data_IF_553801356757
#
_entry.id   IF_553801356757
#
_cell.length_a   1.000
_cell.length_b   1.000
_cell.length_c   1.000
_cell.angle_alpha   90.00
_cell.angle_beta   90.00
_cell.angle_gamma   90.00
#
_symmetry.space_group_name_H-M   'P 1'
#
loop_
_entity.id
_entity.type
_entity.pdbx_description
1 polymer ?
#
# COMPACT_ATOMS: atom_id res chain seq x y z
N UNK A 1 31.81 -5.37 37.85
CA UNK A 1 32.54 -6.46 36.97
C UNK A 1 32.51 -6.60 35.62
N UNK A 2 33.19 -6.12 35.06
CA UNK A 2 34.60 -6.40 34.36
C UNK A 2 35.49 -5.91 33.79
N UNK A 3 37.08 -5.60 34.08
CA UNK A 3 38.17 -4.91 34.54
C UNK A 3 37.86 -4.49 32.91
N UNK A 4 38.99 -2.96 32.98
CA UNK A 4 39.51 -2.54 32.08
C UNK A 4 41.03 -2.81 32.07
N UNK A 5 41.37 -3.65 31.08
CA UNK A 5 42.81 -4.30 30.78
C UNK A 5 43.47 -3.37 29.99
N UNK A 6 44.71 -2.53 29.82
CA UNK A 6 45.38 -1.99 29.55
C UNK A 6 46.38 -2.70 28.80
N UNK A 7 46.94 -2.55 27.65
CA UNK A 7 48.51 -3.13 27.33
C UNK A 7 49.37 -2.69 27.97
N UNK A 8 50.42 -2.55 28.28
CA UNK A 8 51.73 -2.79 29.01
C UNK A 8 52.39 -1.88 27.81
N UNK A 9 53.31 -0.65 28.25
CA UNK A 9 54.37 0.17 27.39
C UNK A 9 55.54 -0.66 28.12
N UNK A 10 56.16 -1.57 26.96
CA UNK A 10 57.52 -2.19 27.59
C UNK A 10 58.54 -0.77 26.84
N UNK A 11 59.23 -0.35 27.99
CA UNK A 11 60.54 0.43 27.43
C UNK A 11 61.64 -1.03 27.55
N UNK A 12 62.58 -0.98 26.50
CA UNK A 12 63.90 -1.53 26.51
C UNK A 12 64.49 -0.47 25.57
N UNK A 13 65.85 -0.29 26.50
CA UNK A 13 67.00 0.05 26.05
C UNK A 13 67.10 1.59 25.06
N UNK A 14 67.40 2.64 25.99
CA UNK A 14 68.17 3.46 24.89
C UNK A 14 69.69 2.76 24.52
N UNK A 15 70.20 3.56 23.27
CA UNK A 15 71.61 3.36 23.05
C UNK A 15 71.60 5.19 22.18
N UNK A 16 72.57 5.92 23.04
CA UNK A 16 73.04 7.49 22.89
C UNK A 16 73.72 7.59 21.54
N UNK A 17 72.81 8.09 20.59
CA UNK A 17 73.81 8.38 19.51
C UNK A 17 73.50 9.19 18.02
N UNK A 18 74.12 10.59 18.08
CA UNK A 18 73.66 11.23 17.14
C UNK A 18 72.65 12.42 17.10
N UNK A 19 72.47 13.27 17.38
CA UNK A 19 71.60 14.33 17.24
C UNK A 19 72.10 15.13 15.76
N UNK A 20 71.32 14.97 14.89
CA UNK A 20 71.56 15.44 13.84
C UNK A 20 69.86 15.90 13.52
N UNK A 21 69.32 17.12 13.64
CA UNK A 21 67.98 17.85 12.46
C UNK A 21 67.22 17.93 12.39
N UNK A 22 66.08 18.03 13.16
CA UNK A 22 64.73 18.05 13.10
C UNK A 22 64.37 18.79 11.58
N UNK A 23 64.04 17.91 10.87
CA UNK A 23 63.17 18.62 9.96
C UNK A 23 61.28 18.32 9.91
N UNK A 24 61.03 19.14 9.71
CA UNK A 24 59.54 19.74 10.58
C UNK A 24 58.55 18.66 10.72
N UNK A 25 57.90 18.64 11.70
CA UNK A 25 56.22 17.76 11.98
C UNK A 25 55.47 18.64 11.17
N UNK A 26 55.48 19.15 10.38
CA UNK A 26 54.62 19.69 9.66
C UNK A 26 54.29 19.08 8.44
N UNK A 27 55.81 18.75 7.90
CA UNK A 27 55.64 17.71 6.41
C UNK A 27 55.17 16.16 6.70
N UNK A 28 54.88 15.51 7.95
CA UNK A 28 54.65 14.23 8.44
C UNK A 28 52.58 14.21 8.57
N UNK A 29 52.58 15.72 9.25
CA UNK A 29 50.83 15.86 9.25
C UNK A 29 50.41 16.40 8.14
N UNK A 30 50.81 17.23 6.95
CA UNK A 30 50.66 17.60 5.60
C UNK A 30 50.24 16.45 4.81
N UNK A 31 51.18 15.29 5.10
CA UNK A 31 51.27 14.07 3.98
C UNK A 31 50.18 12.86 4.42
N UNK A 32 49.71 13.05 6.13
CA UNK A 32 48.22 12.09 6.35
C UNK A 32 47.67 12.94 6.10
N UNK A 33 47.76 14.10 5.92
CA UNK A 33 45.95 14.94 5.70
C UNK A 33 45.66 15.05 4.25
N UNK A 34 46.88 14.95 2.92
CA UNK A 34 46.77 14.78 1.66
C UNK A 34 45.91 13.40 1.61
N UNK A 35 46.82 12.22 2.27
CA UNK A 35 46.68 10.82 2.13
C UNK A 35 45.25 10.48 2.69
N UNK A 36 44.54 10.94 3.57
CA UNK A 36 43.47 10.95 3.91
C UNK A 36 42.22 11.93 3.49
N UNK A 37 42.25 13.20 2.90
CA UNK A 37 42.02 13.90 1.59
C UNK A 37 41.98 13.27 0.16
N UNK A 38 42.57 12.08 -0.15
CA UNK A 38 42.60 11.42 -1.43
C UNK A 38 41.82 10.14 -1.09
N UNK A 39 41.41 9.53 0.25
CA UNK A 39 41.11 8.15 0.34
C UNK A 39 39.34 8.69 0.43
N UNK A 40 39.02 10.13 1.06
CA UNK A 40 38.26 10.56 1.11
C UNK A 40 37.56 10.68 -0.21
N UNK A 41 38.44 11.34 -1.23
CA UNK A 41 37.87 11.87 -2.51
C UNK A 41 37.38 10.49 -3.29
N UNK A 42 38.69 9.42 -3.33
CA UNK A 42 38.28 7.87 -4.06
C UNK A 42 36.79 7.55 -3.82
N UNK A 43 36.51 7.27 -2.09
CA UNK A 43 35.74 6.49 -2.02
C UNK A 43 34.04 7.43 -2.00
N UNK A 44 34.23 9.04 -2.51
CA UNK A 44 33.19 9.41 -2.93
C UNK A 44 32.78 9.30 -4.61
N UNK A 45 33.63 9.42 -5.43
CA UNK A 45 33.89 8.55 -6.41
C UNK A 45 33.13 7.10 -7.05
N UNK A 46 33.68 6.09 -6.13
CA UNK A 46 33.28 4.72 -6.38
C UNK A 46 31.96 4.96 -5.38
N UNK A 47 31.57 6.11 -4.56
CA UNK A 47 30.20 5.84 -4.08
C UNK A 47 29.30 6.53 -5.42
N UNK A 48 29.67 7.64 -5.82
CA UNK A 48 28.65 8.10 -7.11
C UNK A 48 28.67 6.84 -8.23
N UNK A 49 29.54 5.98 -8.48
CA UNK A 49 29.49 5.01 -9.51
C UNK A 49 28.37 3.74 -9.23
N UNK A 50 28.64 3.90 -7.55
CA UNK A 50 27.27 2.74 -7.09
C UNK A 50 26.23 2.55 -7.58
N UNK A 51 25.77 4.17 -7.77
CA UNK A 51 24.41 4.86 -8.38
C UNK A 51 24.05 4.47 -9.73
N UNK A 52 25.14 4.00 -10.70
CA UNK A 52 24.70 3.72 -11.77
C UNK A 52 24.37 2.40 -11.81
N UNK A 53 25.30 1.92 -11.19
CA UNK A 53 24.76 -0.07 -11.14
C UNK A 53 23.55 -0.25 -11.03
N UNK A 54 22.60 -0.38 -11.16
CA UNK A 54 21.15 -1.19 -10.62
C UNK A 54 21.39 -2.43 -9.58
N UNK A 55 20.89 -2.32 -8.72
CA UNK A 55 20.67 -3.65 -7.83
C UNK A 55 20.70 -4.87 -8.35
N UNK A 56 21.26 -6.19 -8.21
CA UNK A 56 21.26 -7.10 -9.29
C UNK A 56 20.05 -7.80 -9.19
N UNK A 57 18.99 -7.49 -8.25
CA UNK A 57 17.43 -7.93 -8.25
C UNK A 57 16.64 -6.75 -8.99
N UNK A 58 17.20 -5.56 -9.54
CA UNK A 58 15.83 -4.56 -10.25
C UNK A 58 16.67 -5.05 -11.59
N UNK A 59 17.10 -6.37 -12.07
CA UNK A 59 17.56 -5.94 -13.22
C UNK A 59 15.95 -6.76 -14.06
N UNK A 60 15.30 -7.94 -13.62
CA UNK A 60 14.00 -8.89 -13.67
C UNK A 60 13.68 -8.92 -12.91
N UNK A 61 12.01 -8.85 -13.19
CA UNK A 61 10.86 -9.27 -12.11
C UNK A 61 10.18 -8.12 -11.37
N UNK A 62 9.50 -8.30 -10.60
CA UNK A 62 8.71 -6.89 -9.96
C UNK A 62 9.23 -5.72 -9.92
N UNK A 63 10.85 -6.27 -9.04
CA UNK A 63 11.13 -4.90 -8.62
C UNK A 63 11.95 -4.31 -10.05
N UNK A 64 11.82 -4.38 -10.66
CA UNK A 64 12.23 -3.83 -12.38
C UNK A 64 11.48 -3.20 -12.73
N UNK A 65 9.98 -2.95 -12.38
CA UNK A 65 8.83 -2.49 -13.01
C UNK A 65 8.78 -1.40 -12.71
N UNK A 66 8.66 -0.40 -13.47
CA UNK A 66 8.11 1.08 -13.16
C UNK A 66 7.06 1.31 -12.61
N UNK A 67 5.56 0.91 -11.96
CA UNK A 67 4.79 0.23 -11.48
C UNK A 67 5.21 0.42 -10.07
N UNK A 68 6.07 -0.59 -9.80
CA UNK A 68 6.57 -1.43 -8.20
C UNK A 68 6.04 -0.32 -7.58
N UNK A 69 5.76 -0.55 -6.32
CA UNK A 69 5.41 0.59 -5.14
C UNK A 69 6.55 -0.32 -4.14
N UNK A 70 7.09 0.30 -2.99
CA UNK A 70 7.65 -0.63 -1.77
C UNK A 70 6.48 -0.53 -0.90
N UNK A 71 6.18 -1.66 -0.23
CA UNK A 71 4.84 -1.82 0.62
C UNK A 71 4.96 -1.06 2.17
N UNK A 72 6.59 -0.21 2.30
CA UNK A 72 6.81 0.42 3.88
C UNK A 72 6.76 1.96 3.18
N UNK A 73 5.40 2.48 3.90
CA UNK A 73 4.88 3.54 3.81
C UNK A 73 6.26 4.84 4.74
N UNK A 74 6.36 5.67 4.90
CA UNK A 74 7.07 7.18 5.16
C UNK A 74 5.95 7.09 6.52
N UNK A 75 6.62 7.32 7.76
CA UNK A 75 5.88 7.72 8.87
C UNK A 75 5.16 8.98 8.53
N UNK A 76 5.70 10.04 7.61
CA UNK A 76 5.11 11.55 7.20
C UNK A 76 4.26 11.10 6.37
N UNK A 77 3.71 9.82 5.20
CA UNK A 77 2.75 9.97 4.54
C UNK A 77 1.79 9.37 4.66
N UNK A 78 1.97 8.14 5.68
CA UNK A 78 0.81 7.56 6.09
C UNK A 78 0.26 7.94 8.11
N UNK A 79 -1.06 8.05 7.67
CA UNK A 79 -1.77 8.52 9.01
C UNK A 79 -0.93 9.85 10.04
N UNK A 80 -0.80 10.73 8.80
CA UNK A 80 -0.37 12.16 9.69
C UNK A 80 -0.90 12.75 10.84
N UNK A 81 -1.96 12.12 11.04
CA UNK A 81 -3.31 12.78 12.06
C UNK A 81 -3.57 11.28 12.43
N UNK A 82 -3.25 10.95 14.07
CA UNK A 82 -4.47 9.93 14.63
C UNK A 82 -5.45 10.36 14.49
N UNK A 83 -6.67 9.21 14.01
CA UNK A 83 -8.11 8.97 13.66
C UNK A 83 -8.97 10.22 14.90
N UNK A 84 -8.17 9.88 16.02
CA UNK A 84 -9.22 10.91 17.34
C UNK A 84 -8.58 12.25 17.10
N UNK A 85 -7.69 12.49 16.12
CA UNK A 85 -6.94 14.11 16.63
C UNK A 85 -8.02 14.73 15.20
N UNK A 86 -9.01 14.75 14.74
CA UNK A 86 -9.64 15.47 13.66
C UNK A 86 -9.30 16.81 13.17
N UNK A 87 -8.97 17.76 12.56
CA UNK A 87 -8.74 19.15 11.77
C UNK A 87 -10.21 19.39 12.12
N UNK A 88 -11.54 18.77 11.29
CA UNK A 88 -12.66 19.29 10.60
C UNK A 88 -13.34 18.24 11.68
N UNK A 89 -14.22 18.97 12.17
CA UNK A 89 -15.86 18.43 12.74
C UNK A 89 -16.75 17.57 11.83
N UNK A 90 -16.78 16.57 11.51
CA UNK A 90 -17.49 16.14 10.47
C UNK A 90 -18.65 16.40 11.17
N UNK A 91 -20.04 16.43 9.88
CA UNK A 91 -21.21 16.79 10.29
C UNK A 91 -22.01 15.45 9.00
N UNK A 92 -22.42 14.31 9.98
CA UNK A 92 -23.05 13.40 9.33
C UNK A 92 -24.46 13.41 9.20
N UNK A 93 -24.92 13.71 7.76
CA UNK A 93 -26.56 13.40 7.60
C UNK A 93 -27.05 11.95 8.33
N UNK A 94 -28.43 12.44 8.89
CA UNK A 94 -29.22 11.39 9.52
C UNK A 94 -30.57 11.64 8.81
N UNK A 95 -30.61 12.22 8.41
CA UNK A 95 -32.20 12.13 7.70
C UNK A 95 -32.03 13.28 6.43
N UNK A 96 -32.82 13.16 5.60
CA UNK A 96 -32.86 13.64 4.08
C UNK A 96 -34.00 15.42 4.61
N UNK A 97 -33.06 16.10 3.76
CA UNK A 97 -34.10 17.54 4.64
C UNK A 97 -35.89 17.82 4.51
N UNK A 98 -36.20 17.03 3.46
CA UNK A 98 -37.68 16.51 2.92
C UNK A 98 -38.19 16.57 4.32
N UNK A 99 -37.80 15.17 4.54
CA UNK A 99 -38.47 14.68 6.25
C UNK A 99 -38.08 15.20 7.05
N UNK A 100 -37.59 16.25 7.64
CA UNK A 100 -37.14 17.08 8.68
C UNK A 100 -37.96 17.51 9.12
N UNK A 101 -39.24 18.50 8.57
CA UNK A 101 -39.82 19.71 8.51
C UNK A 101 -41.22 18.70 8.31
N UNK A 102 -40.77 17.71 7.45
CA UNK A 102 -42.72 16.91 6.97
C UNK A 102 -42.68 15.90 7.70
N UNK A 103 -42.67 15.72 8.92
CA UNK A 103 -42.63 14.73 10.01
C UNK A 103 -43.56 13.42 9.72
N UNK A 104 -44.79 13.65 8.74
CA UNK A 104 -45.54 12.45 8.37
C UNK A 104 -44.98 10.86 8.39
N UNK A 105 -45.32 10.19 9.56
CA UNK A 105 -44.53 8.72 9.30
C UNK A 105 -45.24 7.54 8.48
N UNK A 106 -46.73 7.35 8.41
CA UNK A 106 -47.71 6.98 7.75
C UNK A 106 -47.07 6.62 6.29
N UNK A 107 -46.94 7.88 5.60
CA UNK A 107 -46.57 7.88 4.53
C UNK A 107 -45.01 6.97 4.10
N UNK A 108 -44.09 7.32 5.03
CA UNK A 108 -42.82 6.70 5.19
C UNK A 108 -42.62 5.29 5.50
N UNK A 109 -43.66 4.78 6.23
CA UNK A 109 -43.77 3.70 6.58
C UNK A 109 -43.54 2.64 5.87
N UNK A 110 -42.26 1.97 5.33
CA UNK A 110 -41.97 0.91 4.68
C UNK A 110 -42.49 -0.71 5.07
N UNK A 111 -42.66 -0.61 6.75
CA UNK A 111 -42.45 -1.50 6.64
C UNK A 111 -43.98 -2.28 7.21
N UNK A 112 -44.76 -1.46 7.19
CA UNK A 112 -46.32 -2.01 7.07
C UNK A 112 -46.78 -1.12 6.08
N UNK A 113 -46.64 -0.70 5.60
CA UNK A 113 -47.14 -0.46 4.01
C UNK A 113 -46.25 -1.50 3.20
N UNK A 114 -47.24 -2.64 3.30
CA UNK A 114 -47.06 -3.97 2.29
C UNK A 114 -48.16 -4.68 2.23
N UNK A 115 -48.69 -4.78 0.90
CA UNK A 115 -50.06 -5.25 0.46
C UNK A 115 -50.14 -6.54 1.61
N UNK A 116 -52.02 -6.69 1.60
CA UNK A 116 -52.07 -8.01 3.00
C UNK A 116 -51.74 -9.34 2.21
N UNK A 117 -51.65 -10.19 2.93
CA UNK A 117 -51.96 -11.70 2.12
C UNK A 117 -52.94 -12.04 2.00
N UNK A 118 -52.76 -12.62 0.62
CA UNK A 118 -54.29 -13.10 -0.27
C UNK A 118 -53.53 -14.62 -0.23
N UNK A 119 -54.78 -15.39 0.35
CA UNK A 119 -54.47 -16.65 0.36
C UNK A 119 -56.16 -17.19 -0.36
N UNK A 120 -55.96 -17.50 -1.58
CA UNK A 120 -57.36 -18.63 -2.19
C UNK A 120 -56.91 -19.82 -2.20
N UNK A 121 -57.99 -20.85 -1.81
CA UNK A 121 -58.16 -22.44 -1.84
C UNK A 121 -58.15 -22.95 -3.52
N UNK A 122 -57.46 -23.54 -4.21
CA UNK A 122 -58.19 -24.16 -5.34
C UNK A 122 -58.32 -25.69 -5.12
N UNK A 123 -59.38 -25.75 -6.02
CA UNK A 123 -60.16 -27.37 -6.00
C UNK A 123 -59.82 -27.88 -7.15
N UNK A 124 -60.00 -29.16 -7.33
CA UNK A 124 -59.60 -29.83 -8.52
C UNK A 124 -60.27 -29.38 -9.85
N UNK A 125 -61.62 -28.69 -9.55
CA UNK A 125 -62.03 -28.30 -10.59
C UNK A 125 -61.33 -26.85 -11.38
N UNK A 126 -61.02 -25.96 -9.86
CA UNK A 126 -60.15 -25.17 -10.72
C UNK A 126 -58.54 -25.33 -11.55
N UNK A 127 -58.46 -26.43 -10.87
CA UNK A 127 -56.96 -26.61 -11.96
C UNK A 127 -57.17 -27.30 -12.59
N UNK A 128 -58.39 -28.33 -13.17
CA UNK A 128 -58.56 -29.03 -14.52
C UNK A 128 -59.11 -27.91 -15.00
N UNK A 129 -59.99 -26.75 -14.93
CA UNK A 129 -59.85 -25.91 -16.01
C UNK A 129 -58.85 -24.84 -16.11
N UNK A 130 -57.56 -24.65 -15.48
CA UNK A 130 -56.35 -23.82 -15.53
C UNK A 130 -55.90 -24.61 -16.48
N UNK A 131 -55.57 -26.03 -16.74
CA UNK A 131 -55.46 -26.53 -17.66
C UNK A 131 -55.86 -26.94 -18.59
N UNK A 132 -56.91 -26.79 -18.50
CA UNK A 132 -57.61 -26.78 -20.21
C UNK A 132 -57.14 -25.18 -20.83
N UNK A 133 -57.04 -24.32 -19.98
CA UNK A 133 -56.93 -23.37 -20.45
C UNK A 133 -55.58 -22.45 -21.09
N UNK A 134 -54.77 -23.10 -20.21
CA UNK A 134 -53.33 -22.67 -20.41
C UNK A 134 -52.69 -23.60 -21.70
N UNK A 135 -51.91 -22.47 -22.57
CA UNK A 135 -50.79 -23.14 -23.80
C UNK A 135 -50.06 -22.51 -23.52
N UNK A 136 -48.68 -22.71 -24.09
CA UNK A 136 -47.44 -22.44 -23.98
C UNK A 136 -47.19 -21.93 -25.03
N UNK A 137 -46.48 -20.51 -25.34
CA UNK A 137 -45.82 -19.98 -26.22
C UNK A 137 -43.85 -20.16 -25.66
N UNK A 138 -43.23 -19.51 -27.04
CA UNK A 138 -41.96 -19.82 -26.48
C UNK A 138 -41.73 -18.43 -25.40
N UNK A 139 -42.31 -17.44 -25.19
CA UNK A 139 -42.30 -16.84 -24.47
C UNK A 139 -42.60 -16.88 -22.56
N UNK A 140 -43.39 -18.07 -22.55
CA UNK A 140 -44.04 -18.52 -21.38
C UNK A 140 -42.95 -19.49 -20.46
N UNK A 141 -41.95 -19.23 -21.03
CA UNK A 141 -40.86 -20.27 -20.49
C UNK A 141 -39.89 -19.05 -19.82
N UNK A 142 -39.45 -19.58 -18.45
CA UNK A 142 -38.14 -18.94 -17.71
C UNK A 142 -36.95 -18.49 -18.92
N UNK A 143 -36.60 -16.92 -18.66
CA UNK A 143 -35.43 -16.89 -19.23
C UNK A 143 -34.60 -17.31 -18.73
N UNK A 144 -33.50 -17.78 -19.64
CA UNK A 144 -32.33 -18.23 -19.44
C UNK A 144 -30.89 -17.56 -19.09
N UNK A 145 -30.48 -17.78 -17.64
CA UNK A 145 -29.36 -16.79 -17.84
C UNK A 145 -27.89 -17.18 -18.52
N UNK A 146 -28.18 -16.95 -19.70
CA UNK A 146 -26.64 -17.23 -20.24
C UNK A 146 -25.60 -16.60 -19.96
N UNK A 147 -24.31 -17.62 -19.37
CA UNK A 147 -23.11 -16.82 -18.76
C UNK A 147 -22.55 -16.89 -20.42
N UNK A 148 -21.60 -16.01 -21.47
CA UNK A 148 -20.90 -16.32 -22.50
C UNK A 148 -19.43 -16.83 -21.80
N UNK A 149 -19.07 -17.34 -22.71
CA UNK A 149 -17.68 -17.70 -22.79
C UNK A 149 -16.87 -16.83 -22.78
N UNK A 150 -15.90 -16.03 -21.85
CA UNK A 150 -15.31 -14.93 -22.24
C UNK A 150 -13.93 -15.85 -22.33
N UNK A 151 -12.80 -15.36 -23.15
CA UNK A 151 -11.38 -14.88 -22.96
C UNK A 151 -10.87 -14.34 -22.02
N UNK A 152 -10.24 -14.37 -20.30
CA UNK A 152 -10.40 -12.84 -19.67
C UNK A 152 -8.13 -12.83 -20.28
N UNK A 153 -8.17 -11.31 -20.19
CA UNK A 153 -7.07 -10.41 -20.72
C UNK A 153 -6.92 -9.64 -19.66
N UNK A 154 -5.69 -9.91 -19.17
CA UNK A 154 -5.31 -9.14 -17.95
C UNK A 154 -5.43 -8.08 -17.80
N UNK A 155 -4.64 -6.98 -19.41
CA UNK A 155 -4.83 -5.77 -19.31
C UNK A 155 -5.77 -4.95 -19.94
N UNK A 156 -6.92 -5.98 -20.25
CA UNK A 156 -7.95 -5.43 -21.10
C UNK A 156 -9.13 -4.65 -20.99
N UNK A 157 -9.40 -4.23 -19.32
CA UNK A 157 -10.24 -3.41 -18.81
C UNK A 157 -9.56 -2.05 -18.35
N UNK A 158 -9.43 -1.16 -19.18
CA UNK A 158 -9.11 0.37 -19.02
C UNK A 158 -7.16 0.21 -18.92
N UNK A 159 -6.89 -0.76 -19.27
CA UNK A 159 -5.62 -0.63 -19.82
C UNK A 159 -5.09 -1.71 -18.12
N UNK A 160 -5.68 -2.31 -17.50
CA UNK A 160 -5.08 -2.98 -15.99
C UNK A 160 -5.38 -1.83 -15.08
N UNK A 161 -5.94 -0.83 -15.34
CA UNK A 161 -6.03 0.77 -14.10
C UNK A 161 -7.58 0.70 -14.14
N UNK A 162 -8.17 0.08 -12.57
CA UNK A 162 -9.72 1.31 -12.73
C UNK A 162 -9.41 2.15 -12.24
N UNK A 163 -10.23 3.20 -12.47
CA UNK A 163 -10.33 4.18 -11.87
C UNK A 163 -11.33 4.64 -10.75
#
# INVERSE_FOLDING_TARGET
>A
DFLLVKPNKAWSSLDPGHFHQIESLSQFLWWDFQLTMASKASSSLFQSLRRYIKKPWEITGPCADPEYKNAVPKATEYRVRCPATTLQKPIVPTSDPETVFDIKYYSRDQRRNRPPIRRTILKKDDVVKMMKEKTFDVNDFPKVYLTAKVEEDENAVGGGYQK
#
